data_IF_712605094068
#
_entry.id   IF_712605094068
#
_cell.length_a   1.000
_cell.length_b   1.000
_cell.length_c   1.000
_cell.angle_alpha   90.00
_cell.angle_beta   90.00
_cell.angle_gamma   90.00
#
_symmetry.space_group_name_H-M   'P 1'
#
loop_
_entity.id
_entity.type
_entity.pdbx_description
1 polymer ?
#
# COMPACT_ATOMS: atom_id res chain seq x y z
N UNK A 1 -9.19 11.50 15.26
CA UNK A 1 -9.00 11.54 13.87
C UNK A 1 -8.06 12.46 13.87
N UNK A 2 -6.85 12.17 12.84
CA UNK A 2 -5.94 13.27 12.94
C UNK A 2 -5.85 13.90 11.69
N UNK A 3 -5.87 15.03 11.51
CA UNK A 3 -6.08 16.12 10.83
C UNK A 3 -4.59 16.35 9.67
N UNK A 4 -4.93 15.73 8.28
CA UNK A 4 -3.69 15.13 7.53
C UNK A 4 -4.02 13.90 7.11
N UNK A 5 -4.27 13.57 5.51
CA UNK A 5 -4.09 12.32 5.24
C UNK A 5 -2.81 11.92 5.42
N UNK A 6 -2.54 10.19 5.67
CA UNK A 6 -1.91 9.54 5.43
C UNK A 6 -0.66 9.84 4.12
N UNK A 7 0.49 10.72 4.10
CA UNK A 7 1.56 10.88 3.18
C UNK A 7 2.28 9.38 3.22
N UNK A 8 2.49 8.48 2.02
CA UNK A 8 3.37 7.80 1.67
C UNK A 8 4.19 8.37 0.42
N UNK A 9 5.39 8.05 0.69
CA UNK A 9 6.59 7.96 -0.60
C UNK A 9 6.81 7.16 -1.75
N UNK A 10 6.76 7.17 -2.69
CA UNK A 10 6.75 6.03 -3.74
C UNK A 10 7.77 6.42 -4.59
N UNK A 11 8.52 5.43 -4.77
CA UNK A 11 10.06 5.67 -6.08
C UNK A 11 9.67 4.75 -7.25
N UNK A 12 9.29 5.04 -7.85
CA UNK A 12 9.34 3.86 -9.38
C UNK A 12 10.56 4.25 -10.22
N UNK A 13 11.26 2.72 -10.95
CA UNK A 13 12.51 3.18 -12.01
C UNK A 13 12.02 2.88 -13.44
N UNK A 14 12.15 3.71 -14.10
CA UNK A 14 11.67 4.09 -15.44
C UNK A 14 12.40 3.94 -16.39
N UNK A 15 12.44 3.80 -17.81
CA UNK A 15 12.92 3.75 -18.92
C UNK A 15 12.11 4.64 -19.86
N UNK A 16 11.92 5.46 -20.08
CA UNK A 16 11.00 6.28 -21.00
C UNK A 16 11.14 7.72 -21.10
N UNK A 17 10.93 8.52 -21.80
CA UNK A 17 10.42 9.46 -22.35
C UNK A 17 9.45 10.81 -21.63
N UNK A 18 8.46 9.69 -20.77
CA UNK A 18 7.18 9.76 -19.85
C UNK A 18 6.79 9.02 -18.82
N UNK A 19 5.89 9.50 -18.16
CA UNK A 19 5.99 8.80 -16.89
C UNK A 19 3.99 9.40 -16.98
N UNK A 20 3.20 8.34 -16.05
CA UNK A 20 1.66 8.83 -16.29
C UNK A 20 1.69 8.37 -14.58
N UNK A 21 0.88 9.31 -13.86
CA UNK A 21 0.71 8.93 -12.46
C UNK A 21 -1.30 8.62 -12.40
N UNK A 22 -1.35 7.39 -12.89
CA UNK A 22 -2.65 7.26 -12.46
C UNK A 22 -3.35 6.17 -11.40
N UNK A 23 -4.54 6.70 -11.05
CA UNK A 23 -5.14 5.54 -9.75
C UNK A 23 -6.47 5.34 -10.48
N UNK A 24 -7.14 4.12 -10.47
CA UNK A 24 -8.91 3.48 -10.80
C UNK A 24 -9.70 4.52 -9.61
N UNK A 25 -10.67 4.69 -10.88
CA UNK A 25 -11.76 5.67 -10.25
C UNK A 25 -12.98 4.56 -9.94
N UNK A 26 -14.16 4.87 -9.74
CA UNK A 26 -15.33 4.02 -9.25
C UNK A 26 -15.69 3.23 -10.25
N UNK A 27 -15.29 3.24 -11.63
CA UNK A 27 -15.79 2.62 -12.57
C UNK A 27 -14.48 1.61 -12.94
N UNK A 28 -13.90 1.92 -12.68
CA UNK A 28 -12.02 1.40 -13.37
C UNK A 28 -11.49 2.04 -14.17
N UNK A 29 -12.28 3.66 -14.47
CA UNK A 29 -11.98 4.55 -15.07
C UNK A 29 -10.09 5.27 -14.52
N UNK A 30 -9.31 5.71 -15.88
CA UNK A 30 -8.43 5.89 -15.25
C UNK A 30 -8.38 7.69 -15.00
N UNK A 31 -7.67 7.85 -13.20
CA UNK A 31 -7.83 9.04 -12.96
C UNK A 31 -6.27 9.82 -12.21
N UNK A 32 -6.33 10.80 -12.27
CA UNK A 32 -5.12 11.36 -12.79
C UNK A 32 -4.43 11.00 -10.66
N UNK A 33 -3.48 10.47 -10.77
CA UNK A 33 -3.12 10.18 -8.79
C UNK A 33 -2.42 11.70 -8.59
N UNK A 34 -3.13 12.78 -7.25
CA UNK A 34 -2.36 13.62 -6.73
C UNK A 34 -0.95 13.09 -6.34
N UNK A 35 0.31 13.87 -6.82
CA UNK A 35 1.46 13.77 -6.08
C UNK A 35 1.78 15.13 -5.67
N UNK A 36 2.99 14.73 -4.78
CA UNK A 36 3.26 15.85 -4.24
C UNK A 36 5.02 15.27 -4.12
N UNK A 37 6.15 16.52 -3.95
CA UNK A 37 7.61 16.48 -4.10
C UNK A 37 8.22 15.85 -4.93
N UNK A 38 7.08 15.79 -6.42
CA UNK A 38 7.97 14.96 -7.29
C UNK A 38 9.30 15.40 -7.42
N UNK A 39 10.15 14.67 -7.89
CA UNK A 39 11.79 14.55 -8.44
C UNK A 39 12.21 13.49 -9.43
N UNK A 40 12.69 14.18 -10.04
CA UNK A 40 12.78 12.71 -11.16
C UNK A 40 14.79 12.62 -11.42
N UNK A 41 15.16 11.66 -10.71
CA UNK A 41 16.29 11.54 -10.56
C UNK A 41 17.17 10.87 -11.84
N UNK A 42 18.32 11.31 -12.49
CA UNK A 42 19.00 10.34 -13.37
C UNK A 42 20.34 10.09 -12.72
N UNK A 43 20.85 9.01 -13.70
CA UNK A 43 22.45 9.12 -13.87
C UNK A 43 23.17 9.95 -12.99
N UNK A 44 23.52 11.13 -13.19
CA UNK A 44 24.08 12.14 -13.20
C UNK A 44 23.39 13.53 -12.13
N UNK A 45 22.40 12.99 -11.76
CA UNK A 45 21.65 13.67 -10.86
C UNK A 45 20.14 13.87 -11.09
N UNK A 46 19.77 15.21 -10.62
CA UNK A 46 18.31 15.79 -10.83
C UNK A 46 17.93 16.00 -11.86
N UNK A 47 16.94 15.65 -12.69
CA UNK A 47 16.49 16.41 -14.57
C UNK A 47 15.37 16.97 -14.60
N UNK A 48 15.12 18.05 -15.42
CA UNK A 48 13.95 19.09 -15.02
C UNK A 48 12.82 18.17 -16.12
N UNK A 49 11.94 18.49 -15.67
CA UNK A 49 10.63 17.73 -15.99
C UNK A 49 9.68 18.95 -16.21
N UNK A 50 8.85 18.56 -17.44
CA UNK A 50 8.07 19.14 -18.30
C UNK A 50 6.36 18.63 -17.69
N UNK A 51 5.58 18.99 -16.89
CA UNK A 51 4.19 18.77 -16.94
C UNK A 51 3.25 19.18 -17.93
N UNK A 52 2.91 18.37 -18.78
CA UNK A 52 2.76 18.43 -20.12
C UNK A 52 0.75 18.23 -19.94
N UNK A 53 0.42 17.30 -19.08
CA UNK A 53 -1.19 17.27 -19.04
C UNK A 53 -0.95 16.48 -17.06
N UNK A 54 -2.78 16.71 -16.94
CA UNK A 54 -2.63 16.34 -15.87
C UNK A 54 -1.97 14.69 -15.14
N UNK A 55 -1.27 14.97 -14.60
CA UNK A 55 -0.68 13.45 -14.06
C UNK A 55 0.49 12.57 -15.40
N UNK A 56 0.87 14.01 -16.23
CA UNK A 56 1.76 12.88 -16.87
C UNK A 56 2.97 14.24 -17.09
N UNK A 57 4.18 13.26 -17.18
CA UNK A 57 5.26 14.21 -16.90
C UNK A 57 6.23 13.65 -18.38
N UNK A 58 6.92 14.93 -18.80
CA UNK A 58 8.18 14.52 -20.00
C UNK A 58 9.42 14.62 -19.69
N UNK A 59 10.00 14.24 -19.74
CA UNK A 59 11.73 14.42 -19.52
C UNK A 59 12.41 13.49 -20.41
N UNK A 60 13.76 14.29 -20.93
CA UNK A 60 14.61 13.39 -22.02
C UNK A 60 14.45 11.73 -21.98
N UNK A 61 14.81 11.11 -23.16
CA UNK A 61 14.44 9.48 -22.78
C UNK A 61 15.67 8.95 -22.37
N UNK A 62 15.44 8.07 -21.27
CA UNK A 62 16.35 7.78 -20.55
C UNK A 62 16.07 6.67 -19.29
N UNK A 63 17.05 6.22 -18.54
CA UNK A 63 16.72 5.18 -17.04
C UNK A 63 16.62 6.29 -16.13
N UNK A 64 15.53 6.54 -15.25
CA UNK A 64 15.09 7.75 -14.46
C UNK A 64 14.62 7.08 -13.18
N UNK A 65 14.63 7.01 -11.92
CA UNK A 65 14.06 7.45 -10.75
C UNK A 65 12.81 8.13 -10.53
N UNK A 66 11.88 7.96 -10.46
CA UNK A 66 10.69 9.31 -10.20
C UNK A 66 10.07 9.06 -9.04
N UNK A 67 10.49 10.18 -7.60
CA UNK A 67 10.37 9.89 -6.08
C UNK A 67 9.53 11.13 -6.38
N UNK A 68 8.21 10.31 -5.44
CA UNK A 68 6.79 10.94 -5.15
C UNK A 68 6.29 10.96 -3.86
N UNK A 69 5.48 12.07 -3.52
CA UNK A 69 4.48 11.79 -2.31
C UNK A 69 3.48 11.53 -2.40
N UNK A 70 2.84 10.65 -1.93
CA UNK A 70 1.32 10.45 -2.42
C UNK A 70 0.21 10.72 -0.60
N UNK A 71 -0.45 11.68 -1.26
CA UNK A 71 -1.69 11.64 0.29
C UNK A 71 -2.74 10.73 0.16
N UNK A 72 -2.57 9.46 0.47
CA UNK A 72 -3.25 8.49 1.06
C UNK A 72 -4.69 9.06 1.88
N UNK A 73 -6.15 8.45 0.61
CA UNK A 73 -7.13 8.53 2.14
C UNK A 73 -7.61 7.07 2.62
N UNK A 74 -7.74 7.03 3.51
CA UNK A 74 -8.58 5.58 3.92
C UNK A 74 -7.52 4.56 3.79
N UNK A 75 -6.42 4.54 4.00
CA UNK A 75 -5.05 3.70 4.27
C UNK A 75 -5.31 2.90 3.14
N UNK A 76 -5.62 3.20 1.82
CA UNK A 76 -5.68 2.58 1.04
C UNK A 76 -4.78 3.30 -0.32
N UNK A 77 -3.97 2.45 -0.80
CA UNK A 77 -3.20 3.26 -2.02
C UNK A 77 -3.32 2.68 -3.02
N UNK A 78 -3.99 2.89 -4.55
CA UNK A 78 -3.71 2.20 -5.75
C UNK A 78 -3.13 2.79 -6.72
N UNK A 79 -2.56 2.02 -7.42
CA UNK A 79 -1.60 2.82 -8.47
C UNK A 79 -1.85 1.87 -9.90
N UNK A 80 -2.06 2.59 -11.30
CA UNK A 80 -2.05 1.71 -12.28
C UNK A 80 -1.05 2.41 -12.89
N UNK A 81 -0.13 1.59 -14.66
CA UNK A 81 0.61 1.72 -15.02
C UNK A 81 0.27 1.45 -16.40
N UNK A 82 0.85 2.32 -17.66
CA UNK A 82 0.71 1.96 -18.87
C UNK A 82 2.01 0.77 -19.13
N UNK A 83 2.83 0.34 -18.15
CA UNK A 83 3.78 -0.77 -18.45
C UNK A 83 4.38 -1.24 -17.19
N UNK A 84 4.67 -2.08 -17.15
CA UNK A 84 5.17 -2.85 -15.77
C UNK A 84 6.40 -2.12 -15.34
N UNK A 85 6.63 -1.61 -14.17
CA UNK A 85 7.65 -1.23 -13.73
C UNK A 85 7.98 -1.93 -12.22
N UNK A 86 9.53 -0.83 -12.05
CA UNK A 86 10.15 -2.08 -10.68
C UNK A 86 9.63 -0.29 -9.95
N UNK A 87 9.10 -0.99 -8.64
CA UNK A 87 8.26 0.17 -7.92
C UNK A 87 8.17 -0.04 -6.19
N UNK A 88 9.20 1.02 -5.82
CA UNK A 88 9.21 0.74 -4.21
C UNK A 88 8.35 1.78 -3.50
N UNK A 89 7.26 1.30 -2.65
CA UNK A 89 6.73 2.20 -1.72
C UNK A 89 7.00 1.88 0.19
N UNK A 90 7.18 3.35 0.29
CA UNK A 90 7.67 3.35 1.91
C UNK A 90 6.41 3.99 2.38
N UNK A 91 5.96 3.24 3.65
CA UNK A 91 4.88 3.75 4.20
C UNK A 91 5.77 4.20 5.59
N UNK A 92 5.03 5.26 6.04
CA UNK A 92 5.20 5.81 7.29
C UNK A 92 5.33 5.11 8.67
N UNK A 93 6.45 5.51 9.28
CA UNK A 93 6.59 4.62 10.50
C UNK A 93 5.25 4.79 11.71
N UNK A 94 5.20 3.20 12.06
CA UNK A 94 3.90 2.89 12.71
C UNK A 94 2.86 2.27 11.82
N UNK A 95 2.28 2.58 10.05
CA UNK A 95 1.57 1.51 9.52
C UNK A 95 2.34 0.37 9.20
N UNK A 96 1.56 -0.91 9.21
CA UNK A 96 2.01 -2.27 8.73
C UNK A 96 0.96 -2.74 7.67
N UNK A 97 1.28 -3.56 6.65
CA UNK A 97 0.40 -4.66 5.74
C UNK A 97 0.12 -5.93 6.06
N UNK A 98 1.02 -6.41 7.08
CA UNK A 98 1.78 -7.73 7.27
C UNK A 98 0.36 -8.50 7.65
N UNK A 99 -0.72 -8.05 8.02
CA UNK A 99 -1.95 -8.43 8.50
C UNK A 99 -2.97 -8.86 7.78
N UNK A 100 -3.13 -10.36 6.83
CA UNK A 100 -3.85 -9.96 6.28
C UNK A 100 -5.72 -10.02 6.04
N UNK A 101 -6.05 -9.83 7.81
CA UNK A 101 -7.32 -9.63 7.84
C UNK A 101 -7.55 -7.96 7.88
N UNK A 102 -6.61 -7.06 7.69
CA UNK A 102 -6.91 -5.75 8.07
C UNK A 102 -6.02 -5.00 6.89
N UNK A 103 -4.54 -5.84 6.18
CA UNK A 103 -3.77 -5.02 5.25
C UNK A 103 -4.25 -5.90 4.23
N UNK A 104 -3.47 -5.45 3.04
CA UNK A 104 -3.52 -6.25 1.75
C UNK A 104 -2.04 -5.91 1.02
N UNK A 105 -1.67 -6.35 0.43
CA UNK A 105 -0.82 -6.41 -0.94
C UNK A 105 -0.48 -6.88 -2.24
N UNK A 106 -0.78 -6.51 -3.03
CA UNK A 106 -1.13 -6.81 -4.15
C UNK A 106 -0.17 -7.70 -4.58
N UNK A 107 -0.43 -8.77 -5.20
CA UNK A 107 0.76 -10.06 -6.17
C UNK A 107 2.20 -9.30 -6.73
N UNK A 108 2.82 -10.25 -6.32
CA UNK A 108 4.29 -9.55 -6.74
C UNK A 108 5.23 -8.41 -5.77
N UNK A 109 4.09 -8.08 -4.46
CA UNK A 109 4.93 -6.91 -3.82
C UNK A 109 5.34 -8.17 -2.81
N UNK A 110 6.51 -7.42 -2.17
CA UNK A 110 7.58 -8.13 -1.00
C UNK A 110 7.56 -7.20 0.24
N UNK A 111 7.35 -7.49 1.01
CA UNK A 111 7.23 -6.40 2.15
C UNK A 111 8.51 -6.75 3.01
N UNK A 112 9.43 -5.84 3.32
CA UNK A 112 10.48 -5.40 4.19
C UNK A 112 10.63 -4.14 5.45
N UNK A 113 11.54 -4.36 6.23
CA UNK A 113 11.47 -3.16 7.04
C UNK A 113 12.96 -2.38 6.70
N UNK A 114 11.93 -1.26 6.55
CA UNK A 114 12.99 -0.01 6.15
C UNK A 114 13.70 0.92 7.16
N UNK A 115 13.88 1.98 6.82
CA UNK A 115 15.13 2.76 7.69
C UNK A 115 13.92 3.03 8.34
N UNK A 116 14.67 3.32 10.25
CA UNK A 116 13.96 4.60 10.87
C UNK A 116 12.97 3.63 11.14
N UNK A 117 12.28 2.31 10.85
CA UNK A 117 10.95 1.49 10.87
C UNK A 117 9.47 1.89 9.93
N UNK A 118 9.99 2.38 8.79
CA UNK A 118 9.31 2.49 7.76
C UNK A 118 8.64 1.06 7.63
N UNK A 119 7.88 0.54 6.91
CA UNK A 119 7.91 -0.71 6.24
C UNK A 119 7.40 -0.17 4.80
N UNK A 120 8.77 -1.01 3.87
CA UNK A 120 8.76 -0.93 2.32
C UNK A 120 7.97 -2.01 1.78
N UNK A 121 7.68 -1.63 0.70
CA UNK A 121 7.28 -2.52 0.02
C UNK A 121 7.65 -2.39 -1.68
N UNK A 122 7.97 -3.49 -2.27
CA UNK A 122 8.89 -3.72 -3.54
C UNK A 122 8.35 -4.40 -4.38
N UNK A 123 7.97 -3.96 -5.64
CA UNK A 123 7.45 -4.75 -7.19
C UNK A 123 8.51 -5.11 -7.76
N UNK A 124 9.39 -6.23 -7.94
CA UNK A 124 10.44 -6.14 -8.94
C UNK A 124 9.82 -5.71 -10.72
N UNK A 125 8.18 -5.69 -10.81
CA UNK A 125 7.65 -5.69 -12.56
C UNK A 125 6.25 -5.45 -11.35
N UNK A 126 5.73 -4.64 -11.95
CA UNK A 126 3.83 -4.49 -11.42
C UNK A 126 3.28 -3.65 -12.62
N UNK A 127 2.46 -3.96 -13.56
CA UNK A 127 1.40 -3.02 -13.67
C UNK A 127 0.30 -2.51 -13.08
N UNK A 128 0.23 -2.91 -12.14
CA UNK A 128 -0.78 -2.35 -11.28
C UNK A 128 -0.18 -3.02 -9.89
N UNK A 129 -0.17 -1.84 -8.52
CA UNK A 129 -0.17 -1.97 -7.47
C UNK A 129 -1.18 -2.17 -6.45
N UNK A 130 -1.26 -2.87 -5.49
CA UNK A 130 -2.40 -1.73 -4.65
C UNK A 130 -1.90 -2.53 -2.78
N UNK A 131 -2.26 -1.48 -2.10
CA UNK A 131 -1.53 -1.50 -1.10
C UNK A 131 -2.73 -1.25 -0.46
N UNK A 132 -3.15 -1.92 1.08
CA UNK A 132 -4.13 -1.33 1.89
C UNK A 132 -3.01 -1.32 3.35
N UNK A 133 -2.98 -0.30 4.26
CA UNK A 133 -1.79 -0.39 5.36
C UNK A 133 -3.01 -0.28 6.85
N UNK A 134 -2.56 -0.32 7.79
CA UNK A 134 -3.43 -0.16 9.01
C UNK A 134 -2.63 0.71 10.09
N UNK A 135 -2.94 0.85 10.86
CA UNK A 135 -2.37 1.62 12.16
C UNK A 135 -2.41 0.90 13.59
N UNK A 136 -0.97 0.67 13.90
CA UNK A 136 -1.05 -0.06 15.31
C UNK A 136 -2.59 -0.58 16.25
N UNK A 137 -3.22 0.07 16.40
CA UNK A 137 -4.56 0.66 17.00
C UNK A 137 -5.14 -0.50 16.70
N UNK A 138 -5.71 -0.78 15.27
CA UNK A 138 -6.50 -1.34 14.66
C UNK A 138 -6.41 -3.27 14.59
N UNK A 139 -4.46 -3.65 15.21
CA UNK A 139 -4.39 -4.83 15.20
C UNK A 139 -4.41 -4.89 16.88
N UNK A 140 -4.18 -4.00 17.58
CA UNK A 140 -4.93 -4.32 19.13
C UNK A 140 -6.28 -4.34 19.12
N UNK A 141 -7.26 -3.60 18.29
CA UNK A 141 -8.74 -3.83 18.47
C UNK A 141 -9.21 -5.43 17.79
N UNK A 142 -8.43 -5.61 16.99
CA UNK A 142 -9.08 -7.17 16.07
C UNK A 142 -8.37 -8.43 16.86
N UNK A 143 -7.70 -7.93 17.60
CA UNK A 143 -6.64 -9.20 18.73
C UNK A 143 -7.86 -8.59 19.69
N UNK A 144 -8.28 -8.18 20.33
CA UNK A 144 -9.35 -7.62 21.38
C UNK A 144 -10.69 -8.60 21.35
N UNK A 145 -10.88 -7.76 20.19
CA UNK A 145 -12.43 -8.38 19.54
C UNK A 145 -12.36 -9.95 18.94
N UNK A 146 -11.39 -10.42 18.54
CA UNK A 146 -11.31 -12.34 18.63
C UNK A 146 -11.19 -12.75 19.87
N UNK A 147 -10.41 -12.27 21.05
CA UNK A 147 -10.19 -12.44 21.91
C UNK A 147 -11.47 -12.90 22.82
N UNK A 148 -12.21 -11.62 23.31
CA UNK A 148 -13.46 -11.88 23.74
C UNK A 148 -14.69 -12.70 23.09
N UNK A 149 -14.34 -12.62 21.39
CA UNK A 149 -15.52 -13.71 20.99
C UNK A 149 -15.39 -15.19 21.08
N UNK A 150 -14.02 -15.20 21.15
CA UNK A 150 -13.22 -16.96 21.23
C UNK A 150 -14.16 -17.23 22.65
N UNK A 151 -13.84 -16.13 23.78
CA UNK A 151 -14.15 -16.51 25.13
C UNK A 151 -15.11 -17.04 25.11
N UNK A 152 -16.56 -16.32 24.44
CA UNK A 152 -17.86 -16.69 24.45
C UNK A 152 -18.02 -17.86 23.71
N UNK A 153 -17.64 -17.73 22.43
CA UNK A 153 -17.67 -19.26 21.91
C UNK A 153 -17.46 -20.15 22.48
N UNK A 154 -16.39 -20.48 23.38
CA UNK A 154 -15.89 -21.44 24.46
C UNK A 154 -16.98 -21.81 25.44
N UNK A 155 -17.42 -20.75 26.28
CA UNK A 155 -18.33 -20.43 27.29
C UNK A 155 -19.39 -21.50 26.52
N UNK A 156 -20.32 -21.14 25.57
CA UNK A 156 -21.36 -21.40 24.54
C UNK A 156 -21.13 -22.92 24.56
N UNK A 157 -20.29 -23.13 23.68
CA UNK A 157 -20.09 -24.66 23.07
C UNK A 157 -19.00 -25.34 23.89
N UNK A 158 -18.41 -25.27 25.05
CA UNK A 158 -17.74 -26.10 26.06
C UNK A 158 -18.83 -27.33 26.22
N UNK A 159 -19.85 -26.64 27.16
CA UNK A 159 -20.76 -27.34 27.59
C UNK A 159 -21.71 -28.42 26.71
N UNK A 160 -21.77 -27.53 26.03
CA UNK A 160 -22.75 -29.08 24.73
C UNK A 160 -22.15 -29.99 24.11
N UNK A 161 -20.28 -29.83 24.23
CA UNK A 161 -19.35 -30.75 23.53
C UNK A 161 -19.09 -31.82 24.75
N UNK A 162 -19.39 -31.20 25.79
CA UNK A 162 -19.16 -32.05 27.01
C UNK A 162 -20.08 -33.14 27.34
N UNK A 163 -21.49 -32.84 26.83
CA UNK A 163 -23.03 -33.43 27.47
C UNK A 163 -23.21 -33.86 26.19
N UNK A 164 -22.31 -33.83 24.76
CA UNK A 164 -22.70 -34.55 23.50
C UNK A 164 -21.95 -36.15 24.06
N UNK A 165 -20.24 -36.57 25.07
CA UNK A 165 -19.50 -36.99 24.70
C UNK A 165 -20.02 -37.82 25.91
N UNK A 166 -20.95 -37.69 26.44
CA UNK A 166 -21.81 -38.36 27.88
C UNK A 166 -22.79 -38.99 27.58
N UNK A 167 -23.24 -38.93 25.89
CA UNK A 167 -24.29 -39.40 25.66
C UNK A 167 -24.13 -40.81 24.79
N UNK A 168 -23.08 -41.03 24.16
CA UNK A 168 -22.22 -42.14 23.42
C UNK A 168 -21.59 -43.29 24.15
N UNK A 169 -22.25 -43.00 25.61
CA UNK A 169 -21.85 -43.95 26.61
C UNK A 169 -22.66 -44.94 26.88
#
# INVERSE_FOLDING_TARGET
MLPGGTVCEASVQVTASEYAFWSPGLMGERVPLQVEDLEVLGPSGPVEYRETRRGIITFPEGNYTITYRVPVRDNHLVAVFDKPYTITVSLPGGFDVRNPLIGMVSPGGVVSSGPNGTTEITWDRADAMEVRFYAPEREILLTTFGTIWLSVAVVLLLPYFVLRRRGDE
#
